data_IF_326318227153
#
_entry.id   IF_326318227153
#
_cell.length_a   1.000
_cell.length_b   1.000
_cell.length_c   1.000
_cell.angle_alpha   90.00
_cell.angle_beta   90.00
_cell.angle_gamma   90.00
#
_symmetry.space_group_name_H-M   'P 1'
#
loop_
_entity.id
_entity.type
_entity.pdbx_description
1 polymer ?
#
# COMPACT_ATOMS: atom_id res chain seq x y z
N UNK A 1 -7.58 10.51 32.20
CA UNK A 1 -8.11 10.39 31.01
C UNK A 1 -8.60 11.76 30.44
N UNK A 2 -7.52 12.39 29.95
CA UNK A 2 -7.78 14.16 29.37
C UNK A 2 -7.45 14.24 28.17
N UNK A 3 -6.40 13.61 27.81
CA UNK A 3 -6.43 13.57 26.05
C UNK A 3 -6.51 13.53 25.17
N UNK A 4 -7.30 12.49 25.35
CA UNK A 4 -8.09 11.35 24.48
C UNK A 4 -9.55 11.80 24.05
N UNK A 5 -9.70 12.67 25.26
CA UNK A 5 -11.02 13.64 25.55
C UNK A 5 -11.02 14.86 24.45
N UNK A 6 -9.47 15.41 24.73
CA UNK A 6 -8.93 16.78 24.07
C UNK A 6 -8.64 16.55 22.26
N UNK A 7 -8.38 15.64 22.65
CA UNK A 7 -8.09 15.11 21.04
C UNK A 7 -9.53 15.11 20.21
N UNK A 8 -10.43 14.58 20.80
CA UNK A 8 -11.72 14.46 20.06
C UNK A 8 -12.88 15.75 20.22
N UNK A 9 -12.85 16.39 21.17
CA UNK A 9 -13.58 17.28 21.76
C UNK A 9 -12.88 18.94 21.38
N UNK A 10 -11.78 19.56 20.88
CA UNK A 10 -11.06 20.38 21.04
C UNK A 10 -10.90 20.76 19.43
N UNK A 11 -11.54 21.86 18.76
CA UNK A 11 -10.86 21.93 16.95
C UNK A 11 -9.40 21.29 16.55
N UNK A 12 -8.51 21.52 17.34
CA UNK A 12 -7.72 20.70 17.57
C UNK A 12 -6.93 19.95 16.99
N UNK A 13 -8.05 18.94 17.70
CA UNK A 13 -8.00 17.56 17.98
C UNK A 13 -8.84 16.70 16.44
N UNK A 14 -9.68 17.30 16.12
CA UNK A 14 -10.52 17.17 14.92
C UNK A 14 -9.63 17.42 13.28
N UNK A 15 -9.01 18.67 13.57
CA UNK A 15 -7.81 19.01 12.54
C UNK A 15 -6.88 17.50 12.35
N UNK A 16 -6.23 17.60 13.43
CA UNK A 16 -5.22 16.36 13.64
C UNK A 16 -5.86 14.48 13.37
N UNK A 17 -7.32 14.40 13.42
CA UNK A 17 -7.27 13.62 13.28
C UNK A 17 -7.63 13.87 11.39
N UNK A 18 -7.99 14.22 11.20
CA UNK A 18 -8.16 14.24 9.38
C UNK A 18 -6.71 14.66 8.93
N UNK A 19 -5.63 14.92 9.25
CA UNK A 19 -4.50 14.77 9.08
C UNK A 19 -4.13 12.88 9.64
N UNK A 20 -4.21 12.50 10.31
CA UNK A 20 -4.21 10.97 10.82
C UNK A 20 -4.37 9.81 9.51
N UNK A 21 -5.75 10.21 9.31
CA UNK A 21 -7.08 9.75 8.42
C UNK A 21 -6.38 9.75 6.88
N UNK A 22 -5.95 10.84 6.98
CA UNK A 22 -5.16 11.11 5.56
C UNK A 22 -4.16 10.23 5.23
N UNK A 23 -3.02 10.42 6.63
CA UNK A 23 -1.89 9.48 6.03
C UNK A 23 -2.17 8.15 6.22
N UNK A 24 -3.04 7.55 6.67
CA UNK A 24 -3.58 6.29 6.78
C UNK A 24 -3.87 6.35 5.28
N UNK A 25 -4.74 6.68 4.96
CA UNK A 25 -5.45 6.88 3.65
C UNK A 25 -4.37 6.70 2.87
N UNK A 26 -3.06 7.49 2.43
CA UNK A 26 -2.40 7.66 1.42
C UNK A 26 -1.41 6.45 1.80
N UNK A 27 -1.10 5.58 3.09
CA UNK A 27 -0.50 4.65 3.36
C UNK A 27 -1.12 3.74 2.45
N UNK A 28 -2.52 3.21 2.90
CA UNK A 28 -2.96 1.81 2.29
C UNK A 28 -3.12 2.00 0.87
N UNK A 29 -3.26 3.55 -0.18
CA UNK A 29 -2.92 3.86 -1.48
C UNK A 29 -1.54 3.24 -1.84
N UNK A 30 -0.74 3.58 -1.28
CA UNK A 30 0.73 3.03 -1.51
C UNK A 30 0.55 1.67 -1.54
N UNK A 31 0.52 1.03 -0.84
CA UNK A 31 0.35 -0.73 -1.06
C UNK A 31 -0.41 -1.05 -1.61
N UNK A 32 -1.70 -0.58 -1.78
CA UNK A 32 -2.55 -1.31 -3.29
C UNK A 32 -1.42 -0.75 -4.39
N UNK A 33 -0.96 0.24 -4.88
CA UNK A 33 -0.40 0.65 -5.87
C UNK A 33 1.00 -0.53 -5.93
N UNK A 34 1.40 -0.33 -4.94
CA UNK A 34 2.96 -1.29 -5.35
C UNK A 34 2.36 -2.74 -5.36
N UNK A 35 1.54 -3.15 -4.33
CA UNK A 35 0.94 -4.75 -4.38
C UNK A 35 0.36 -5.06 -6.52
N UNK A 36 -0.35 -3.99 -6.76
CA UNK A 36 -0.78 -4.38 -8.19
C UNK A 36 0.21 -4.21 -8.92
N UNK A 37 1.10 -3.46 -8.61
CA UNK A 37 2.45 -3.50 -10.24
C UNK A 37 3.00 -4.77 -9.83
N UNK A 38 3.29 -5.32 -8.50
CA UNK A 38 3.82 -6.29 -8.36
C UNK A 38 3.45 -7.24 -8.80
N UNK A 39 1.91 -7.33 -8.74
CA UNK A 39 0.96 -8.57 -9.59
C UNK A 39 1.30 -8.87 -11.03
N UNK A 40 1.17 -7.34 -11.58
CA UNK A 40 1.37 -7.00 -13.11
C UNK A 40 2.54 -8.21 -13.29
N UNK A 41 3.67 -7.38 -12.35
CA UNK A 41 5.16 -7.75 -12.90
C UNK A 41 5.33 -9.71 -12.89
N UNK A 42 4.84 -10.10 -11.92
CA UNK A 42 4.68 -11.72 -11.16
C UNK A 42 3.95 -12.09 -12.30
N UNK A 43 3.34 -11.55 -12.89
CA UNK A 43 2.02 -11.99 -14.20
C UNK A 43 2.94 -12.17 -15.82
N UNK A 44 3.60 -11.51 -15.69
CA UNK A 44 4.40 -11.49 -16.72
C UNK A 44 6.12 -12.19 -16.31
N UNK A 45 6.09 -12.13 -15.24
CA UNK A 45 7.28 -13.05 -15.31
C UNK A 45 7.49 -14.85 -15.31
N UNK A 46 6.06 -15.05 -15.31
CA UNK A 46 5.49 -16.64 -15.65
C UNK A 46 4.95 -16.65 -17.26
N UNK A 47 5.18 -16.21 -17.40
CA UNK A 47 5.04 -16.20 -19.77
C UNK A 47 6.19 -16.60 -20.26
N UNK A 48 7.28 -15.73 -19.58
CA UNK A 48 9.12 -15.95 -19.91
C UNK A 48 9.67 -16.68 -19.79
N UNK A 49 10.13 -17.74 -20.18
CA UNK A 49 11.17 -18.21 -20.22
C UNK A 49 10.85 -19.43 -19.22
N UNK A 50 10.43 -20.74 -19.75
CA UNK A 50 10.92 -22.13 -19.92
C UNK A 50 12.01 -22.40 -20.40
N UNK A 51 13.14 -22.82 -19.12
CA UNK A 51 14.53 -23.05 -19.74
C UNK A 51 14.46 -24.42 -20.79
N UNK A 52 14.93 -23.53 -21.67
CA UNK A 52 15.02 -24.60 -23.10
C UNK A 52 16.18 -25.51 -22.63
N UNK A 53 16.16 -26.67 -22.98
CA UNK A 53 17.05 -27.57 -22.59
C UNK A 53 18.61 -27.46 -23.46
N UNK A 54 19.47 -27.50 -23.11
CA UNK A 54 20.32 -27.51 -24.02
C UNK A 54 20.52 -28.81 -24.84
N UNK A 55 20.65 -28.40 -26.06
CA UNK A 55 20.36 -29.47 -27.32
C UNK A 55 19.91 -30.87 -27.67
N UNK A 56 19.28 -30.68 -28.68
CA UNK A 56 19.12 -31.99 -29.68
C UNK A 56 18.45 -32.11 -31.22
N UNK A 57 18.94 -31.30 -31.99
CA UNK A 57 19.21 -31.43 -33.20
C UNK A 57 20.22 -29.99 -33.65
#
# INVERSE_FOLDING_TARGET
>A
MKLLTDLFSTDYGLMSIIGIFFMLGMMVFFIRLFLGKMDESASNSTSGQAPRPPGSR
#
